data_IF_392963620952
#
_entry.id   IF_392963620952
#
_cell.length_a   1.000
_cell.length_b   1.000
_cell.length_c   1.000
_cell.angle_alpha   90.00
_cell.angle_beta   90.00
_cell.angle_gamma   90.00
#
_symmetry.space_group_name_H-M   'P 1'
#
loop_
_entity.id
_entity.type
_entity.pdbx_description
1 polymer ?
#
# COMPACT_ATOMS: atom_id res chain seq x y z
N UNK A 1 8.76 20.74 -8.80
CA UNK A 1 8.98 19.83 -9.93
C UNK A 1 8.12 18.93 -9.51
N UNK A 2 7.07 18.62 -10.13
CA UNK A 2 5.92 17.30 -9.47
C UNK A 2 6.64 16.01 -9.76
N UNK A 3 6.69 15.17 -8.63
CA UNK A 3 7.56 13.72 -8.46
C UNK A 3 6.80 13.06 -9.98
N UNK A 4 7.61 12.22 -10.95
CA UNK A 4 6.94 11.52 -11.73
C UNK A 4 5.93 10.63 -10.83
N UNK A 5 4.79 10.10 -11.81
CA UNK A 5 3.86 9.30 -11.13
C UNK A 5 4.41 7.85 -11.87
N UNK A 6 4.05 6.85 -11.08
CA UNK A 6 4.76 5.31 -11.74
C UNK A 6 2.91 4.71 -12.02
N UNK A 7 2.80 4.40 -13.57
CA UNK A 7 2.05 3.42 -13.80
C UNK A 7 1.82 2.00 -13.31
N UNK A 8 1.20 1.23 -13.22
CA UNK A 8 1.03 -0.43 -12.94
C UNK A 8 1.88 -1.40 -13.89
N UNK A 9 2.00 -0.39 -15.14
CA UNK A 9 3.37 -0.99 -15.79
C UNK A 9 4.57 -1.21 -15.25
N UNK A 10 5.43 1.05 -15.28
CA UNK A 10 5.71 0.40 -14.75
C UNK A 10 7.20 -0.19 -12.85
N UNK A 11 5.74 0.02 -12.15
CA UNK A 11 5.91 -0.56 -11.08
C UNK A 11 6.21 -2.72 -11.63
N UNK A 12 5.34 -2.90 -12.28
CA UNK A 12 5.28 -4.34 -12.90
C UNK A 12 6.81 -4.47 -13.41
N UNK A 13 6.99 -3.95 -14.00
CA UNK A 13 8.28 -4.22 -14.62
C UNK A 13 9.76 -3.97 -13.89
N UNK A 14 9.45 -2.64 -12.85
CA UNK A 14 10.32 -2.57 -11.74
C UNK A 14 10.51 -4.23 -10.63
N UNK A 15 9.28 -4.78 -10.06
CA UNK A 15 8.87 -5.41 -9.18
C UNK A 15 9.73 -6.77 -10.00
N UNK A 16 9.41 -7.06 -11.37
CA UNK A 16 10.02 -8.15 -12.06
C UNK A 16 11.94 -7.66 -12.36
N UNK A 17 11.88 -6.83 -12.86
CA UNK A 17 13.60 -6.57 -12.44
C UNK A 17 14.42 -6.48 -11.34
N UNK A 18 13.65 -6.10 -10.11
CA UNK A 18 13.83 -6.46 -8.63
C UNK A 18 13.85 -8.39 -8.39
N UNK A 19 13.00 -8.79 -8.90
CA UNK A 19 13.44 -10.24 -8.81
C UNK A 19 14.00 -11.25 -9.65
N UNK A 20 14.72 -10.63 -10.87
CA UNK A 20 15.41 -11.18 -11.58
C UNK A 20 16.85 -10.96 -10.89
N UNK A 21 17.32 -9.77 -10.22
CA UNK A 21 18.83 -9.20 -9.88
C UNK A 21 18.88 -10.24 -8.59
N UNK A 22 17.65 -10.46 -7.59
CA UNK A 22 17.65 -10.83 -6.40
C UNK A 22 17.88 -12.96 -6.54
N UNK A 23 17.33 -13.06 -7.53
CA UNK A 23 17.29 -14.39 -8.28
C UNK A 23 18.85 -14.54 -8.39
N UNK A 24 19.37 -13.76 -9.47
CA UNK A 24 20.81 -14.01 -9.93
C UNK A 24 21.83 -13.91 -8.37
N UNK A 25 21.56 -13.27 -7.09
CA UNK A 25 22.52 -13.14 -5.97
C UNK A 25 22.16 -14.14 -5.37
N UNK A 26 21.15 -15.66 -6.05
CA UNK A 26 20.81 -16.33 -4.96
C UNK A 26 19.93 -16.15 -3.48
N UNK A 27 19.26 -14.95 -3.63
CA UNK A 27 18.40 -14.69 -2.86
C UNK A 27 17.07 -14.70 -3.12
N UNK A 28 16.40 -14.70 -1.77
CA UNK A 28 14.78 -14.79 -1.85
C UNK A 28 14.17 -13.45 -0.95
N UNK A 29 14.01 -12.42 -1.89
CA UNK A 29 13.17 -11.61 -0.94
C UNK A 29 11.15 -11.35 -0.83
N UNK A 30 11.34 -10.55 0.35
CA UNK A 30 9.79 -10.99 0.18
C UNK A 30 9.45 -9.21 0.57
N UNK A 31 8.21 -9.14 0.09
CA UNK A 31 7.71 -7.29 0.47
C UNK A 31 6.07 -7.61 0.84
N UNK A 32 5.66 -6.67 1.31
CA UNK A 32 4.16 -6.55 1.95
C UNK A 32 4.34 -4.37 1.54
N UNK A 33 3.49 -4.71 0.50
CA UNK A 33 3.00 -3.15 -0.28
C UNK A 33 1.85 -3.05 0.69
N UNK A 34 2.18 -1.45 0.56
CA UNK A 34 0.97 -0.77 1.11
C UNK A 34 0.50 0.51 0.60
N UNK A 35 -0.59 1.64 1.42
CA UNK A 35 -0.45 3.12 0.26
C UNK A 35 -1.04 2.88 -1.00
N UNK A 36 -0.57 3.45 -2.05
CA UNK A 36 -0.66 4.03 -3.19
C UNK A 36 -0.44 2.99 -3.96
N UNK A 37 0.60 1.94 -3.61
CA UNK A 37 1.36 1.21 -4.72
C UNK A 37 -0.03 -0.51 -4.80
N UNK A 38 -0.08 -0.83 -3.46
CA UNK A 38 -1.02 -1.87 -3.04
C UNK A 38 -2.57 -1.30 -3.88
N UNK A 39 -2.82 0.15 -3.76
CA UNK A 39 -4.47 0.45 -4.80
C UNK A 39 -4.17 0.01 -6.22
N UNK A 40 -3.03 0.85 -6.70
CA UNK A 40 -2.46 0.22 -8.15
C UNK A 40 -2.11 -0.94 -8.25
N UNK A 41 -1.48 -2.28 -7.53
CA UNK A 41 -1.33 -3.15 -8.17
C UNK A 41 -1.94 -4.51 -7.99
N UNK A 42 -2.85 -4.19 -6.56
CA UNK A 42 -3.79 -5.31 -6.23
C UNK A 42 -5.22 -4.99 -6.23
N UNK A 43 -5.59 -3.96 -6.05
CA UNK A 43 -7.30 -3.51 -6.14
C UNK A 43 -7.65 -2.26 -7.45
N UNK A 44 -6.73 -2.43 -8.18
CA UNK A 44 -6.63 -1.51 -9.47
C UNK A 44 -7.97 -0.42 -9.57
N UNK A 45 -7.19 0.44 -8.24
CA UNK A 45 -8.36 1.36 -7.50
C UNK A 45 -7.56 2.62 -7.79
N UNK A 46 -6.71 2.70 -8.22
CA UNK A 46 -5.56 4.01 -8.64
C UNK A 46 -4.94 3.63 -9.93
N UNK A 47 -4.87 4.54 -11.02
CA UNK A 47 -3.94 4.58 -11.95
C UNK A 47 -2.49 4.52 -11.83
N UNK A 48 -1.99 5.50 -10.81
CA UNK A 48 -0.60 5.53 -10.87
C UNK A 48 -0.43 5.92 -9.18
N UNK A 49 1.16 5.79 -8.80
CA UNK A 49 1.25 6.96 -7.72
C UNK A 49 2.69 6.66 -7.83
N UNK A 50 3.29 7.59 -6.85
CA UNK A 50 4.80 8.27 -6.94
C UNK A 50 5.97 7.01 -6.32
N UNK A 51 5.41 5.88 -5.35
CA UNK A 51 6.14 5.25 -5.14
C UNK A 51 5.40 3.83 -4.10
N UNK A 52 6.29 3.03 -4.12
CA UNK A 52 5.53 1.56 -3.45
C UNK A 52 6.56 2.14 -1.62
N UNK A 53 5.38 2.32 -1.26
CA UNK A 53 5.28 1.88 0.42
C UNK A 53 5.36 0.45 0.45
N UNK A 54 6.49 0.49 0.98
CA UNK A 54 6.72 -1.58 1.78
C UNK A 54 7.17 -1.48 2.76
N UNK A 55 7.12 -2.70 3.65
CA UNK A 55 7.57 -3.65 4.61
C UNK A 55 8.48 -4.39 4.17
N UNK A 56 9.87 -4.21 3.94
CA UNK A 56 11.00 -5.37 4.00
C UNK A 56 10.78 -6.57 4.71
N UNK A 57 9.92 -7.84 4.31
CA UNK A 57 10.36 -8.73 5.95
C UNK A 57 10.89 -9.87 5.30
N UNK A 58 11.83 -9.66 4.47
CA UNK A 58 13.36 -10.86 4.12
C UNK A 58 14.12 -10.27 3.18
N UNK A 59 15.46 -10.30 3.73
CA UNK A 59 16.65 -9.96 3.11
C UNK A 59 16.53 -8.44 2.96
N UNK A 60 16.71 -7.79 3.50
CA UNK A 60 16.34 -6.19 3.75
C UNK A 60 17.21 -5.32 3.02
N UNK A 61 18.83 -5.71 3.17
CA UNK A 61 20.19 -5.21 2.90
C UNK A 61 20.08 -5.39 1.25
N UNK A 62 20.16 -6.70 0.71
CA UNK A 62 19.98 -7.68 -0.54
C UNK A 62 18.71 -6.37 -1.42
N UNK A 63 17.60 -6.63 -0.88
CA UNK A 63 16.28 -5.56 -1.43
C UNK A 63 16.84 -4.57 -2.19
N UNK A 64 17.01 -3.76 -0.26
CA UNK A 64 17.16 -2.11 -0.86
C UNK A 64 18.40 -1.96 -1.83
N UNK A 65 19.71 -2.66 -1.89
CA UNK A 65 20.51 -2.63 -2.73
C UNK A 65 20.11 -2.77 -4.45
N UNK A 66 19.52 -4.05 -4.39
CA UNK A 66 18.88 -4.10 -5.64
C UNK A 66 18.09 -3.31 -6.34
N UNK A 67 16.91 -2.41 -5.66
CA UNK A 67 15.75 -1.56 -6.14
C UNK A 67 16.89 -0.18 -6.07
N UNK A 68 17.98 0.09 -5.65
CA UNK A 68 18.99 1.25 -5.92
C UNK A 68 19.19 1.00 -7.36
N UNK A 69 19.57 -0.17 -7.84
CA UNK A 69 19.85 -0.86 -9.48
C UNK A 69 19.37 -0.46 -10.05
N UNK A 70 18.27 -1.03 -9.97
CA UNK A 70 16.49 -0.87 -10.52
C UNK A 70 16.27 0.34 -11.04
N UNK A 71 16.26 1.45 -10.13
CA UNK A 71 16.25 2.68 -10.14
C UNK A 71 16.83 3.63 -11.23
N UNK A 72 18.31 2.81 -11.23
CA UNK A 72 19.15 3.74 -11.75
C UNK A 72 18.81 2.89 -13.42
N UNK A 73 18.43 1.91 -13.64
CA UNK A 73 18.31 0.64 -14.83
C UNK A 73 17.00 1.73 -15.74
N UNK A 74 16.26 1.82 -15.26
CA UNK A 74 14.67 2.25 -15.40
C UNK A 74 14.53 3.84 -15.38
N UNK A 75 15.36 4.64 -15.13
CA UNK A 75 15.00 5.95 -15.12
C UNK A 75 14.17 5.95 -13.57
N UNK A 76 13.98 5.07 -12.86
CA UNK A 76 12.95 5.68 -11.71
C UNK A 76 13.48 6.48 -10.54
N UNK A 77 13.03 7.07 -9.67
CA UNK A 77 13.37 8.24 -8.40
C UNK A 77 13.65 6.95 -7.91
N UNK A 78 15.29 7.20 -6.63
CA UNK A 78 15.47 6.17 -6.05
C UNK A 78 14.77 5.76 -4.82
N UNK A 79 14.12 6.37 -4.67
CA UNK A 79 12.86 6.14 -3.48
C UNK A 79 11.44 5.34 -4.13
N UNK A 80 11.80 5.31 -5.36
CA UNK A 80 10.78 3.96 -5.99
C UNK A 80 9.94 3.24 -4.72
N UNK A 81 10.93 2.59 -4.30
CA UNK A 81 10.62 1.44 -3.34
C UNK A 81 10.85 2.16 -2.12
N UNK A 82 9.87 2.45 -1.33
CA UNK A 82 10.73 3.22 0.42
C UNK A 82 9.75 2.55 1.64
N UNK A 83 10.75 2.54 2.62
CA UNK A 83 10.04 1.89 4.35
C UNK A 83 9.80 3.02 4.83
N UNK A 84 9.24 4.54 4.58
CA UNK A 84 9.23 5.72 5.53
C UNK A 84 7.66 5.37 6.26
N UNK A 85 6.85 4.43 5.77
CA UNK A 85 5.62 4.93 6.28
C UNK A 85 5.41 3.49 7.37
N UNK A 86 6.29 2.42 7.36
CA UNK A 86 6.43 1.16 8.23
C UNK A 86 6.23 1.23 9.99
N UNK A 87 6.54 2.82 10.57
CA UNK A 87 6.14 2.83 11.58
C UNK A 87 4.37 2.90 11.78
N UNK A 88 3.80 3.15 10.75
CA UNK A 88 2.63 2.90 10.13
C UNK A 88 1.19 2.18 10.49
N UNK A 89 2.09 0.73 10.09
CA UNK A 89 1.37 -0.29 10.39
C UNK A 89 1.13 -0.99 11.60
N UNK A 90 -0.29 -1.46 11.14
CA UNK A 90 -0.23 -1.67 12.79
C UNK A 90 -0.02 -3.07 13.30
N UNK A 91 0.21 -3.59 14.89
CA UNK A 91 1.19 -4.94 14.75
C UNK A 91 0.50 -5.91 14.16
N UNK A 92 -0.67 -6.21 13.83
CA UNK A 92 -1.48 -7.40 13.84
C UNK A 92 -1.17 -7.95 12.42
N UNK A 93 -1.37 -9.17 11.65
CA UNK A 93 -0.90 -9.44 10.79
C UNK A 93 -1.79 -9.36 9.37
N UNK A 94 -2.13 -9.14 8.73
CA UNK A 94 -2.98 -9.05 7.33
C UNK A 94 -2.71 -10.54 6.69
N UNK A 95 -3.89 -11.38 7.08
CA UNK A 95 -4.08 -12.33 7.11
C UNK A 95 -4.90 -12.27 5.36
N UNK A 96 -5.53 -11.48 4.90
CA UNK A 96 -6.01 -10.98 3.53
C UNK A 96 -5.43 -10.70 2.80
N UNK A 97 -4.06 -10.21 2.88
CA UNK A 97 -2.96 -9.95 1.54
C UNK A 97 -2.82 -11.01 0.87
N UNK A 98 -3.02 -10.48 -0.23
CA UNK A 98 -2.88 -11.11 -1.77
C UNK A 98 -1.43 -10.95 -2.16
N UNK A 99 -1.37 -12.05 -3.02
CA UNK A 99 0.30 -12.01 -3.64
C UNK A 99 0.32 -11.22 -4.59
N UNK A 100 0.73 -10.73 -5.23
CA UNK A 100 0.54 -9.19 -6.87
C UNK A 100 1.99 -9.79 -7.33
N UNK A 101 2.87 -10.25 -7.12
CA UNK A 101 4.24 -10.92 -7.73
C UNK A 101 4.44 -12.33 -7.00
N UNK A 102 4.77 -13.52 -7.40
CA UNK A 102 5.41 -14.53 -7.25
C UNK A 102 6.41 -14.65 -8.26
N UNK A 103 7.57 -14.80 -8.01
CA UNK A 103 8.77 -15.43 -8.74
C UNK A 103 10.05 -15.80 -8.44
N UNK A 104 10.69 -16.54 -8.98
CA UNK A 104 12.68 -16.89 -8.38
C UNK A 104 12.58 -15.63 -7.91
N UNK A 105 13.73 -15.50 -6.25
CA UNK A 105 13.80 -14.42 -6.24
C UNK A 105 13.04 -12.94 -5.05
N UNK A 106 11.59 -13.20 -5.59
CA UNK A 106 11.06 -11.98 -4.99
C UNK A 106 9.51 -12.49 -4.87
N UNK A 107 9.02 -12.67 -3.67
CA UNK A 107 7.23 -12.60 -3.07
C UNK A 107 7.29 -10.65 -2.91
N UNK A 108 5.99 -11.12 -3.83
CA UNK A 108 4.93 -9.39 -3.05
C UNK A 108 3.78 -9.70 -2.83
N UNK A 109 3.62 -9.36 -1.53
CA UNK A 109 2.23 -9.18 -0.92
C UNK A 109 1.78 -7.78 -1.00
N UNK A 110 0.23 -7.85 -1.23
CA UNK A 110 -0.30 -6.26 -0.66
C UNK A 110 -1.20 -6.12 0.04
N UNK A 111 -1.07 -5.33 0.66
CA UNK A 111 -2.64 -4.71 1.91
C UNK A 111 -3.72 -5.56 1.89
N UNK A 112 -4.47 -6.17 2.15
CA UNK A 112 -5.93 -6.49 1.79
C UNK A 112 -6.72 -4.77 1.58
N UNK A 113 -7.80 -4.75 1.62
CA UNK A 113 -8.32 -3.21 1.52
C UNK A 113 -8.95 -2.75 3.03
N UNK A 114 -9.10 -4.01 3.65
CA UNK A 114 -9.61 -3.66 5.28
C UNK A 114 -8.40 -2.97 5.91
N UNK A 115 -6.97 -3.29 5.34
CA UNK A 115 -6.07 -2.96 5.89
C UNK A 115 -5.66 -1.25 5.84
N UNK A 116 -5.99 -1.48 4.25
CA UNK A 116 -5.71 0.15 3.41
C UNK A 116 -6.92 1.04 4.14
N UNK A 117 -7.75 0.65 4.11
CA UNK A 117 -9.16 1.35 4.89
C UNK A 117 -8.79 2.16 5.85
N UNK A 118 -8.04 0.84 7.16
CA UNK A 118 -7.64 0.92 8.60
C UNK A 118 -6.47 2.11 8.80
N UNK A 119 -5.61 2.16 7.53
CA UNK A 119 -4.17 2.87 7.67
C UNK A 119 -4.30 4.55 6.94
N UNK A 120 -5.70 4.18 6.06
CA UNK A 120 -5.81 6.02 5.47
C UNK A 120 -6.72 6.18 6.34
N UNK A 121 -7.31 5.95 7.13
CA UNK A 121 -8.59 6.52 7.81
C UNK A 121 -7.44 7.01 9.30
N UNK A 122 -6.48 6.18 9.59
CA UNK A 122 -6.16 7.01 11.07
C UNK A 122 -4.97 7.76 10.11
N UNK A 123 -4.61 8.18 8.57
CA UNK A 123 -3.25 8.79 8.42
C UNK A 123 -4.66 9.74 7.83
N UNK A 124 -5.48 10.13 8.19
CA UNK A 124 -6.61 11.06 8.31
C UNK A 124 -6.37 12.40 6.93
N UNK A 125 -5.78 12.05 5.91
CA UNK A 125 -5.53 12.82 5.11
C UNK A 125 -6.67 13.47 3.91
N UNK A 126 -6.66 14.77 3.59
CA UNK A 126 -7.81 15.08 3.10
C UNK A 126 -7.81 14.30 1.53
N UNK A 127 -6.55 13.93 0.71
CA UNK A 127 -6.08 13.34 -0.05
C UNK A 127 -6.69 12.15 -0.56
N UNK A 128 -7.12 11.81 0.83
CA UNK A 128 -7.48 10.00 0.65
C UNK A 128 -8.46 9.88 0.83
N UNK A 129 -9.46 11.01 0.94
CA UNK A 129 -11.05 10.45 0.63
C UNK A 129 -11.00 9.92 -0.37
N UNK A 130 -11.05 10.28 -1.34
CA UNK A 130 -11.28 9.23 -2.50
C UNK A 130 -10.93 7.48 -2.64
N UNK A 131 -10.12 7.41 -1.89
CA UNK A 131 -9.50 6.05 -1.62
C UNK A 131 -10.42 5.33 -0.52
N UNK A 132 -10.68 6.12 0.57
CA UNK A 132 -11.13 5.31 1.34
C UNK A 132 -12.59 5.09 1.17
N UNK A 133 -13.04 6.26 0.11
CA UNK A 133 -14.73 5.84 -0.23
C UNK A 133 -14.74 4.42 -1.43
N UNK A 134 -13.61 4.15 -2.08
CA UNK A 134 -13.45 2.57 -3.05
C UNK A 134 -13.53 1.30 -2.07
N UNK A 135 -12.26 2.19 -1.03
CA UNK A 135 -11.87 0.90 -0.02
C UNK A 135 -13.09 0.56 0.86
N UNK A 136 -14.23 1.50 1.19
CA UNK A 136 -15.21 1.31 2.21
C UNK A 136 -16.37 0.52 1.41
N UNK A 137 -16.70 0.91 0.24
CA UNK A 137 -17.03 -0.03 -0.82
C UNK A 137 -16.33 -1.49 -0.93
N UNK A 138 -15.49 -1.72 -1.22
CA UNK A 138 -14.53 -2.97 -1.14
C UNK A 138 -14.73 -3.97 0.15
N UNK A 139 -14.75 -3.44 1.14
CA UNK A 139 -14.85 -3.94 2.61
C UNK A 139 -16.24 -4.18 2.93
N UNK A 140 -17.41 -3.31 2.47
CA UNK A 140 -18.90 -3.53 2.36
C UNK A 140 -19.00 -2.72 3.95
N UNK A 141 -18.01 -1.20 4.05
CA UNK A 141 -18.81 -0.78 5.03
C UNK A 141 -19.29 0.40 3.91
N UNK A 142 -20.48 1.31 4.42
CA UNK A 142 -21.37 1.80 4.07
C UNK A 142 -21.83 2.99 4.78
N UNK A 143 -21.06 2.94 5.84
CA UNK A 143 -21.28 4.14 6.98
C UNK A 143 -19.93 4.73 7.38
N UNK A 144 -19.80 5.62 7.81
CA UNK A 144 -18.90 6.41 8.34
C UNK A 144 -18.74 5.39 9.54
N UNK A 145 -19.67 4.59 10.80
CA UNK A 145 -19.44 3.97 11.87
C UNK A 145 -18.78 2.63 11.39
N UNK A 146 -19.27 2.51 10.37
CA UNK A 146 -18.59 0.39 10.06
C UNK A 146 -17.21 0.97 9.32
N UNK A 147 -16.64 2.25 8.65
CA UNK A 147 -14.91 1.76 8.40
C UNK A 147 -14.57 2.58 9.61
N UNK A 148 -14.93 3.42 10.78
CA UNK A 148 -14.30 3.21 12.15
C UNK A 148 -13.91 1.92 12.96
N UNK A 149 -15.35 1.11 12.54
CA UNK A 149 -15.35 -0.08 13.46
C UNK A 149 -13.80 -0.98 12.35
N UNK A 150 -13.48 -1.01 11.29
CA UNK A 150 -13.23 -1.70 10.59
C UNK A 150 -11.52 -0.87 11.45
N UNK A 151 -11.06 0.31 10.74
CA UNK A 151 -9.64 0.99 11.29
C UNK A 151 -9.35 0.62 12.75
N UNK A 152 -11.04 1.05 13.81
CA UNK A 152 -10.47 -0.02 15.10
C UNK A 152 -10.02 -1.52 15.52
N UNK A 153 -10.82 -2.00 14.75
CA UNK A 153 -10.62 -3.60 15.08
C UNK A 153 -8.87 -3.94 14.10
N UNK A 154 -8.82 -3.43 13.16
CA UNK A 154 -7.37 -3.61 12.50
C UNK A 154 -6.46 -3.20 13.51
N UNK A 155 -6.26 -2.08 14.21
CA UNK A 155 -5.18 -1.27 15.17
C UNK A 155 -5.42 -2.35 16.35
N UNK A 156 -6.36 -3.52 16.78
CA UNK A 156 -6.50 -3.89 17.99
C UNK A 156 -7.06 -3.20 19.24
N UNK A 157 -7.99 -2.63 18.69
CA UNK A 157 -9.04 -2.18 19.35
C UNK A 157 -8.95 -0.53 19.64
N UNK A 158 -7.78 0.18 19.18
CA UNK A 158 -7.13 1.54 19.51
C UNK A 158 -8.12 2.35 18.50
N UNK A 159 -9.06 3.37 19.76
CA UNK A 159 -9.69 4.13 18.81
C UNK A 159 -9.26 5.23 17.72
N UNK A 160 -9.62 5.85 17.13
CA UNK A 160 -9.53 6.70 15.90
C UNK A 160 -9.23 8.09 16.32
N UNK A 161 -8.78 8.98 16.11
CA UNK A 161 -8.12 10.35 16.31
C UNK A 161 -9.40 11.11 15.65
N UNK A 162 -9.84 12.35 16.35
CA UNK A 162 -11.19 13.05 16.01
C UNK A 162 -11.25 13.77 14.85
N UNK A 163 -9.64 13.59 14.30
CA UNK A 163 -9.51 14.35 13.03
C UNK A 163 -9.93 13.20 12.05
N UNK A 164 -10.17 11.50 12.54
CA UNK A 164 -10.06 10.47 11.35
C UNK A 164 -11.87 10.40 11.24
N UNK A 165 -12.49 10.56 12.53
CA UNK A 165 -13.84 10.90 12.70
C UNK A 165 -14.26 12.43 11.89
N UNK A 166 -13.67 13.30 11.55
CA UNK A 166 -14.15 14.50 10.83
C UNK A 166 -13.66 14.10 9.25
N UNK A 167 -12.87 13.43 8.67
CA UNK A 167 -12.72 12.75 7.45
C UNK A 167 -13.71 11.81 7.20
N UNK A 168 -13.96 11.12 8.14
CA UNK A 168 -15.16 10.21 7.85
C UNK A 168 -16.70 10.59 7.58
N UNK A 169 -16.44 11.98 8.47
CA UNK A 169 -18.31 12.50 8.60
C UNK A 169 -18.55 13.01 6.99
N UNK A 170 -17.70 13.59 6.70
CA UNK A 170 -17.58 13.39 4.87
C UNK A 170 -18.28 12.23 3.80
N UNK A 171 -17.81 11.06 4.53
CA UNK A 171 -17.72 9.44 3.76
C UNK A 171 -19.15 10.24 3.35
N UNK A 172 -20.21 9.59 4.97
CA UNK A 172 -21.78 9.45 4.49
C UNK A 172 -22.12 10.09 3.55
N UNK A 173 -22.10 11.53 3.78
CA UNK A 173 -22.58 12.63 2.52
C UNK A 173 -22.13 11.64 1.19
N UNK A 174 -20.91 11.05 1.01
CA UNK A 174 -20.30 10.99 -0.19
C UNK A 174 -20.84 9.23 -0.84
N UNK A 175 -21.28 8.51 0.15
CA UNK A 175 -21.76 7.04 -0.04
C UNK A 175 -22.91 6.85 -0.42
N UNK A 176 -24.00 7.81 0.14
CA UNK A 176 -25.67 7.89 -0.28
C UNK A 176 -25.44 9.14 -1.11
N UNK A 177 -24.91 9.10 -2.22
CA UNK A 177 -24.93 9.61 -3.24
C UNK A 177 -24.05 9.00 -5.28
N UNK A 178 -23.50 7.87 -4.27
CA UNK A 178 -23.32 6.52 -5.41
C UNK A 178 -23.80 5.66 -5.53
#
# INVERSE_FOLDING_TARGET
MNAPLLTRRQLQDALERLAHHLHRRGVHGELYLFGGGAMVLAHNAREATMDLDTAIRRHHGPVIAEARVVAEELGLPFWWLNEQATSYLPAGQDIEATVVLDRPGLTVFAASPRHLLALKVRAARQNDIADIVVLAQLVGATTAKEAERVATDVFGGEPISERSRAVLADLDDTLHKS
#
